data_IF_746078463967
#
_entry.id   IF_746078463967
#
_cell.length_a   1.000
_cell.length_b   1.000
_cell.length_c   1.000
_cell.angle_alpha   90.00
_cell.angle_beta   90.00
_cell.angle_gamma   90.00
#
_symmetry.space_group_name_H-M   'P 1'
#
loop_
_entity.id
_entity.type
_entity.pdbx_description
1 polymer ?
#
# COMPACT_ATOMS: atom_id res chain seq x y z
N UNK A 1 10.04 13.45 -28.56
CA UNK A 1 10.58 12.28 -29.32
C UNK A 1 10.97 11.21 -28.48
N UNK A 2 12.19 10.98 -27.63
CA UNK A 2 12.04 10.01 -27.26
C UNK A 2 11.15 9.85 -25.72
N UNK A 3 10.29 10.51 -25.04
CA UNK A 3 9.37 10.84 -24.32
C UNK A 3 8.33 9.95 -24.71
N UNK A 4 7.78 10.60 -26.19
CA UNK A 4 7.02 9.48 -26.74
C UNK A 4 6.78 7.98 -27.04
N UNK A 5 8.12 7.86 -27.24
CA UNK A 5 8.64 6.31 -27.39
C UNK A 5 8.72 5.86 -26.32
N UNK A 6 9.19 6.49 -24.93
CA UNK A 6 9.07 5.46 -23.66
C UNK A 6 7.60 5.48 -23.40
N UNK A 7 6.96 6.61 -23.53
CA UNK A 7 5.38 6.23 -23.36
C UNK A 7 4.64 5.22 -24.26
N UNK A 8 5.28 5.17 -25.22
CA UNK A 8 4.55 4.22 -25.99
C UNK A 8 5.27 2.62 -25.95
N UNK A 9 6.48 2.57 -25.18
CA UNK A 9 7.21 1.05 -24.86
C UNK A 9 6.35 0.74 -23.20
N UNK A 10 6.22 1.69 -22.49
CA UNK A 10 4.99 1.59 -21.36
C UNK A 10 3.98 0.90 -21.76
N UNK A 11 3.00 1.56 -22.76
CA UNK A 11 2.13 0.87 -23.07
C UNK A 11 2.15 -0.35 -23.15
N UNK A 12 3.01 -1.10 -24.14
CA UNK A 12 3.03 -2.18 -24.60
C UNK A 12 3.29 -3.25 -23.53
N UNK A 13 4.24 -2.78 -22.24
CA UNK A 13 4.44 -3.44 -21.49
C UNK A 13 3.09 -3.54 -20.34
N UNK A 14 2.52 -2.78 -20.63
CA UNK A 14 1.03 -2.85 -19.96
C UNK A 14 -0.09 -3.84 -20.75
N UNK A 15 0.35 -4.14 -21.84
CA UNK A 15 -0.59 -4.77 -23.15
C UNK A 15 -0.28 -6.33 -22.25
N UNK A 16 1.27 -6.42 -22.22
CA UNK A 16 1.31 -7.86 -21.25
C UNK A 16 0.86 -8.64 -20.21
N UNK A 17 0.47 -7.62 -19.47
CA UNK A 17 -0.33 -8.02 -18.02
C UNK A 17 -1.50 -8.43 -18.06
N UNK A 18 -1.87 -9.00 -17.61
CA UNK A 18 -3.60 -10.11 -17.54
C UNK A 18 -4.17 -8.63 -16.29
N UNK A 19 -5.07 -7.31 -16.30
CA UNK A 19 -6.29 -7.68 -17.04
C UNK A 19 -7.43 -7.41 -15.19
N UNK A 20 -7.06 -6.44 -15.20
CA UNK A 20 -8.04 -6.11 -13.95
C UNK A 20 -9.06 -4.19 -14.63
N UNK A 21 -9.85 -4.04 -14.34
CA UNK A 21 -10.67 -2.53 -14.57
C UNK A 21 -9.35 -1.36 -14.66
N UNK A 22 -8.61 -1.30 -13.21
CA UNK A 22 -7.35 -0.38 -12.87
C UNK A 22 -6.01 -0.71 -13.81
N UNK A 23 -6.31 -1.24 -14.71
CA UNK A 23 -5.11 -1.61 -15.86
C UNK A 23 -5.47 -1.03 -16.97
N UNK A 24 -6.88 -0.93 -17.62
CA UNK A 24 -7.52 -0.76 -18.40
C UNK A 24 -7.52 0.88 -18.46
N UNK A 25 -7.86 1.30 -17.46
CA UNK A 25 -7.94 2.63 -17.17
C UNK A 25 -6.66 3.03 -16.64
N UNK A 26 -5.38 2.89 -16.16
CA UNK A 26 -3.76 3.09 -16.03
C UNK A 26 -3.42 3.70 -18.01
N UNK A 27 -3.66 2.08 -18.59
CA UNK A 27 -3.69 2.03 -20.25
C UNK A 27 -4.29 3.45 -21.06
N UNK A 28 -5.22 3.36 -20.59
CA UNK A 28 -6.17 4.50 -21.45
C UNK A 28 -5.64 6.30 -20.93
N UNK A 29 -5.07 6.20 -19.41
CA UNK A 29 -4.36 7.40 -18.98
C UNK A 29 -3.62 7.85 -19.91
N UNK A 30 -2.74 6.62 -20.04
CA UNK A 30 -1.19 6.50 -20.95
C UNK A 30 -1.73 6.88 -22.17
N UNK A 31 -2.40 6.34 -22.77
CA UNK A 31 -2.60 6.74 -24.45
C UNK A 31 -3.11 8.48 -24.60
N UNK A 32 -4.00 8.46 -23.41
CA UNK A 32 -4.56 10.06 -23.79
C UNK A 32 -3.29 11.13 -23.57
N UNK A 33 -2.34 10.67 -22.19
CA UNK A 33 -1.19 11.91 -22.00
C UNK A 33 -0.34 11.56 -23.51
N UNK A 34 0.01 10.50 -23.96
CA UNK A 34 0.40 10.68 -25.31
C UNK A 34 -0.09 11.17 -26.49
N UNK A 35 -1.55 11.14 -26.53
CA UNK A 35 -2.33 11.93 -27.67
C UNK A 35 -2.05 13.58 -27.07
N UNK A 36 -2.52 13.87 -26.16
CA UNK A 36 -1.79 15.50 -25.64
C UNK A 36 -0.66 15.78 -25.65
N UNK A 37 -0.15 15.11 -25.32
CA UNK A 37 1.36 15.52 -25.82
C UNK A 37 1.86 15.53 -27.14
N UNK A 38 1.04 14.15 -28.16
CA UNK A 38 1.28 14.97 -29.50
C UNK A 38 0.76 16.01 -30.43
N UNK A 39 -0.84 16.80 -29.66
CA UNK A 39 -1.32 17.88 -30.26
C UNK A 39 -1.12 18.92 -29.28
N UNK A 40 -0.45 19.04 -28.20
CA UNK A 40 0.32 20.05 -27.86
C UNK A 40 1.82 20.36 -29.00
N UNK A 41 2.60 19.37 -29.03
CA UNK A 41 3.40 19.25 -30.36
C UNK A 41 3.12 20.26 -31.23
N UNK A 42 2.09 19.56 -31.67
CA UNK A 42 1.45 19.85 -32.99
C UNK A 42 0.95 21.15 -33.17
N UNK A 43 0.22 21.88 -32.17
CA UNK A 43 0.13 23.64 -32.16
C UNK A 43 1.48 24.00 -31.54
N UNK A 44 2.29 23.75 -30.82
CA UNK A 44 3.63 24.75 -31.23
C UNK A 44 4.24 25.09 -32.49
N UNK A 45 4.57 23.57 -33.53
CA UNK A 45 4.91 23.43 -34.18
C UNK A 45 4.36 24.25 -35.54
N UNK A 46 2.73 24.52 -35.61
CA UNK A 46 1.88 25.18 -36.44
C UNK A 46 2.12 26.72 -35.76
N UNK A 47 2.46 27.21 -35.13
CA UNK A 47 2.80 28.89 -34.52
C UNK A 47 4.34 28.64 -35.49
N UNK A 48 5.40 27.89 -35.52
CA UNK A 48 6.05 28.21 -36.14
C UNK A 48 5.92 27.70 -37.77
N UNK A 49 5.01 27.86 -38.16
CA UNK A 49 4.51 27.78 -39.38
C UNK A 49 5.12 26.54 -40.03
N UNK A 50 5.14 25.10 -39.54
CA UNK A 50 4.97 23.90 -39.42
C UNK A 50 4.25 23.37 -40.07
N UNK A 51 4.04 22.70 -41.40
CA UNK A 51 2.36 22.10 -41.70
C UNK A 51 2.03 20.92 -40.49
N UNK A 52 0.87 20.30 -40.57
CA UNK A 52 0.54 19.37 -40.17
C UNK A 52 0.84 17.77 -40.75
N UNK A 53 1.17 17.68 -41.65
CA UNK A 53 1.67 16.63 -42.43
C UNK A 53 3.66 16.60 -42.22
N UNK A 54 4.18 17.54 -42.02
CA UNK A 54 5.69 17.38 -41.40
C UNK A 54 5.41 16.91 -39.84
N UNK A 55 4.64 18.07 -38.87
CA UNK A 55 4.80 17.08 -37.96
C UNK A 55 4.06 15.56 -37.52
N UNK A 56 3.21 15.27 -38.52
CA UNK A 56 2.66 14.08 -38.45
C UNK A 56 4.13 12.61 -38.68
N UNK A 57 4.72 13.26 -39.74
CA UNK A 57 5.81 12.73 -40.46
C UNK A 57 6.69 12.62 -39.20
N UNK A 58 7.31 13.73 -38.83
CA UNK A 58 8.02 13.66 -36.99
C UNK A 58 7.57 13.01 -35.76
N UNK A 59 6.60 12.50 -35.80
CA UNK A 59 6.03 11.94 -35.07
C UNK A 59 5.82 10.94 -35.18
N UNK A 60 5.69 10.02 -36.58
CA UNK A 60 5.35 8.71 -36.79
C UNK A 60 4.07 8.46 -36.86
N UNK A 61 3.20 9.35 -37.02
CA UNK A 61 1.93 8.92 -37.44
C UNK A 61 1.28 10.17 -38.83
N UNK A 62 0.11 9.19 -38.99
CA UNK A 62 -0.77 9.48 -40.08
C UNK A 62 -1.35 11.05 -39.88
N UNK A 63 -1.15 12.21 -40.60
CA UNK A 63 -1.80 13.21 -40.98
C UNK A 63 -3.09 13.14 -40.48
N UNK A 64 -3.89 12.42 -40.49
CA UNK A 64 -5.44 12.35 -40.44
C UNK A 64 -5.97 11.69 -38.95
N UNK A 65 -4.96 10.91 -37.94
CA UNK A 65 -4.51 10.56 -36.99
C UNK A 65 -4.50 11.70 -36.06
N UNK A 66 -3.80 12.80 -36.23
CA UNK A 66 -3.32 13.62 -35.75
C UNK A 66 -4.33 14.77 -35.78
N UNK A 67 -4.65 15.17 -36.71
CA UNK A 67 -6.02 15.43 -37.04
C UNK A 67 -7.51 14.66 -35.82
N UNK A 68 -7.56 14.06 -36.22
CA UNK A 68 -8.70 13.36 -35.13
C UNK A 68 -8.61 13.74 -34.18
N UNK A 69 -7.21 13.63 -33.10
CA UNK A 69 -6.65 13.88 -31.89
C UNK A 69 -7.03 15.46 -31.74
N UNK A 70 -6.46 16.19 -33.11
CA UNK A 70 -6.91 17.55 -32.51
C UNK A 70 -8.63 18.32 -32.40
N UNK A 71 -9.31 17.00 -33.26
CA UNK A 71 -10.95 17.69 -33.11
C UNK A 71 -11.13 17.26 -31.33
N UNK A 72 -10.77 15.81 -31.01
CA UNK A 72 -11.45 15.04 -30.10
C UNK A 72 -10.74 16.15 -28.73
N UNK A 73 -9.73 16.93 -28.95
CA UNK A 73 -8.91 18.00 -28.13
C UNK A 73 -9.35 19.22 -27.66
N UNK A 74 -10.06 19.69 -28.73
CA UNK A 74 -11.25 20.34 -28.90
C UNK A 74 -12.68 20.00 -28.28
N UNK A 75 -12.95 19.29 -28.43
CA UNK A 75 -14.54 18.59 -28.23
C UNK A 75 -14.43 18.58 -26.38
N UNK A 76 -13.80 17.30 -25.96
CA UNK A 76 -13.61 17.29 -24.37
C UNK A 76 -12.20 16.89 -24.03
N UNK A 77 -11.31 17.67 -24.38
CA UNK A 77 -9.78 17.65 -24.07
C UNK A 77 -9.28 16.39 -23.72
N UNK A 78 -10.06 15.39 -24.64
CA UNK A 78 -9.79 14.00 -24.78
C UNK A 78 -10.13 13.05 -23.51
N UNK A 79 -11.33 14.01 -22.93
CA UNK A 79 -11.80 13.29 -21.29
C UNK A 79 -11.75 11.44 -22.14
N UNK A 80 -11.36 10.60 -20.38
CA UNK A 80 -11.21 9.37 -20.50
C UNK A 80 -12.92 8.83 -20.07
N UNK A 81 -13.53 8.46 -20.79
CA UNK A 81 -14.92 8.04 -20.38
C UNK A 81 -14.83 6.58 -20.15
N UNK A 82 -16.15 6.11 -19.61
CA UNK A 82 -15.65 4.84 -19.08
C UNK A 82 -15.89 4.30 -20.11
N UNK A 83 -15.76 2.86 -20.26
CA UNK A 83 -15.48 1.99 -20.97
C UNK A 83 -17.31 0.95 -20.77
N UNK A 84 -17.80 0.71 -21.76
CA UNK A 84 -18.71 -0.19 -21.75
C UNK A 84 -20.02 0.57 -21.97
N UNK A 85 -21.66 0.06 -22.23
CA UNK A 85 -22.58 0.59 -21.89
C UNK A 85 -22.49 1.67 -20.93
N UNK A 86 -23.42 2.67 -21.15
CA UNK A 86 -23.42 4.00 -20.14
C UNK A 86 -24.18 3.20 -18.98
N UNK A 87 -24.05 3.36 -17.32
CA UNK A 87 -24.60 2.59 -16.77
C UNK A 87 -26.39 3.22 -16.71
N UNK A 88 -27.18 2.53 -17.30
CA UNK A 88 -28.59 2.90 -17.18
C UNK A 88 -28.52 3.46 -15.17
N UNK A 89 -29.34 5.01 -15.31
CA UNK A 89 -29.52 5.18 -13.83
C UNK A 89 -30.54 4.35 -13.15
N UNK A 90 -30.29 3.83 -11.84
CA UNK A 90 -31.73 3.46 -11.43
C UNK A 90 -32.47 3.72 -11.21
N UNK A 91 -34.37 3.85 -11.28
CA UNK A 91 -34.81 4.95 -10.76
C UNK A 91 -34.92 4.58 -9.68
N UNK A 92 -35.66 5.41 -8.61
CA UNK A 92 -35.65 5.98 -7.50
C UNK A 92 -36.35 5.14 -6.98
N UNK A 93 -37.57 4.61 -7.05
CA UNK A 93 -38.00 3.50 -6.56
C UNK A 93 -37.78 2.40 -6.36
N UNK A 94 -36.52 1.69 -7.17
CA UNK A 94 -35.95 0.42 -7.50
C UNK A 94 -34.79 0.94 -6.38
N UNK A 95 -34.41 2.11 -6.36
CA UNK A 95 -33.08 2.22 -5.50
C UNK A 95 -33.36 2.33 -3.94
N UNK A 96 -34.75 2.50 -3.71
CA UNK A 96 -35.34 2.50 -2.54
C UNK A 96 -35.41 1.45 -1.71
N UNK A 97 -35.76 0.41 -2.74
CA UNK A 97 -35.91 -1.31 -2.36
C UNK A 97 -34.81 -2.14 -2.13
N UNK A 98 -33.92 -1.78 -3.03
CA UNK A 98 -32.47 -1.99 -3.01
C UNK A 98 -31.60 -1.38 -1.78
N UNK A 99 -31.73 -0.28 -1.52
CA UNK A 99 -31.49 0.30 0.00
C UNK A 99 -32.10 -0.44 1.31
N UNK A 100 -33.39 -0.54 1.15
CA UNK A 100 -34.01 -1.28 1.94
C UNK A 100 -33.60 -2.64 2.51
N UNK A 101 -33.65 -3.66 1.33
CA UNK A 101 -32.94 -4.55 1.08
C UNK A 101 -31.52 -4.64 1.34
N UNK A 102 -30.28 -3.90 1.36
CA UNK A 102 -29.36 -4.13 2.16
C UNK A 102 -29.28 -3.23 3.58
N UNK A 103 -29.91 -2.67 3.89
CA UNK A 103 -30.70 -2.38 5.63
C UNK A 103 -30.98 -3.65 6.38
N UNK A 104 -32.13 -4.56 5.60
CA UNK A 104 -31.95 -5.26 6.29
C UNK A 104 -31.28 -7.17 6.08
N UNK A 105 -30.27 -7.08 4.72
CA UNK A 105 -29.92 -8.04 5.06
C UNK A 105 -28.13 -8.04 4.75
N UNK A 106 -27.60 -6.71 5.11
CA UNK A 106 -25.95 -5.66 5.37
C UNK A 106 -25.40 -6.00 4.43
N UNK A 107 -24.07 -5.41 4.27
CA UNK A 107 -23.11 -5.47 3.58
C UNK A 107 -22.86 -6.72 2.58
N UNK A 108 -22.68 -7.97 3.19
CA UNK A 108 -22.34 -8.91 2.92
C UNK A 108 -22.74 -9.74 2.08
N UNK A 109 -24.01 -9.53 1.05
CA UNK A 109 -24.55 -9.39 -0.40
C UNK A 109 -23.71 -10.11 -1.18
N UNK A 110 -24.18 -10.74 -2.01
CA UNK A 110 -23.45 -11.21 -3.15
C UNK A 110 -24.00 -10.38 -4.49
N UNK A 111 -23.08 -10.38 -5.41
CA UNK A 111 -23.91 -9.83 -6.58
C UNK A 111 -24.95 -10.41 -7.21
N UNK A 112 -24.61 -11.86 -7.28
CA UNK A 112 -25.05 -12.95 -7.79
C UNK A 112 -27.00 -13.05 -7.04
N UNK A 113 -27.06 -12.99 -6.05
CA UNK A 113 -28.59 -12.58 -4.83
C UNK A 113 -29.21 -12.05 -5.64
N UNK A 114 -28.17 -10.45 -5.59
CA UNK A 114 -28.92 -8.80 -6.02
C UNK A 114 -29.39 -9.30 -7.52
N UNK A 115 -28.75 -9.79 -8.47
CA UNK A 115 -29.12 -9.80 -9.63
C UNK A 115 -30.37 -10.86 -10.09
N UNK A 116 -30.07 -11.57 -9.18
CA UNK A 116 -31.59 -12.79 -9.16
C UNK A 116 -32.72 -11.89 -8.41
N UNK A 117 -32.72 -10.89 -7.55
CA UNK A 117 -33.73 -10.48 -7.20
C UNK A 117 -34.22 -9.08 -8.31
N UNK A 118 -33.05 -8.77 -8.71
CA UNK A 118 -33.43 -7.48 -9.63
C UNK A 118 -33.17 -7.73 -10.77
N UNK A 119 -33.58 -8.44 -11.56
CA UNK A 119 -33.23 -9.12 -13.09
C UNK A 119 -33.05 -8.53 -14.10
N UNK A 120 -33.51 -7.10 -13.84
CA UNK A 120 -33.86 -5.68 -14.65
C UNK A 120 -32.29 -4.63 -14.83
N UNK A 121 -32.08 -4.86 -13.35
CA UNK A 121 -30.56 -3.97 -13.49
C UNK A 121 -29.57 -5.10 -13.52
N UNK A 122 -28.71 -3.91 -14.20
CA UNK A 122 -27.48 -4.54 -14.73
C UNK A 122 -26.56 -4.67 -13.49
N UNK A 123 -25.96 -5.91 -13.69
CA UNK A 123 -24.57 -6.54 -12.86
C UNK A 123 -23.61 -5.25 -12.21
N UNK A 124 -23.24 -4.08 -13.01
CA UNK A 124 -22.25 -3.30 -13.47
C UNK A 124 -23.36 -2.04 -12.19
N UNK A 125 -24.32 -1.44 -12.12
CA UNK A 125 -25.08 -1.05 -11.77
C UNK A 125 -25.61 -1.18 -10.41
N UNK A 126 -25.91 -2.25 -10.00
CA UNK A 126 -25.89 -3.32 -8.81
C UNK A 126 -24.57 -3.44 -7.89
N UNK A 127 -23.65 -3.53 -8.77
CA UNK A 127 -22.11 -3.59 -8.01
C UNK A 127 -21.85 -2.40 -7.47
N UNK A 128 -21.85 -1.09 -8.72
CA UNK A 128 -21.84 0.21 -8.19
C UNK A 128 -22.23 0.71 -7.06
N UNK A 129 -24.03 0.18 -6.92
CA UNK A 129 -25.04 0.68 -5.46
C UNK A 129 -23.88 -0.26 -4.36
N UNK A 130 -23.91 -1.43 -4.63
CA UNK A 130 -23.39 -2.02 -3.28
C UNK A 130 -21.93 -1.48 -2.95
N UNK A 131 -20.97 -1.19 -3.82
CA UNK A 131 -19.84 -0.95 -3.67
C UNK A 131 -20.07 0.80 -2.69
N UNK A 132 -20.78 1.62 -3.27
CA UNK A 132 -21.49 2.98 -2.51
C UNK A 132 -22.03 2.46 -1.07
N UNK A 133 -23.19 1.81 -1.23
CA UNK A 133 -23.10 1.40 0.78
C UNK A 133 -22.07 0.30 1.59
N UNK A 134 -21.11 -0.76 0.93
CA UNK A 134 -20.21 -1.03 1.51
C UNK A 134 -19.94 -0.08 2.24
N UNK A 135 -18.90 1.39 0.94
CA UNK A 135 -18.34 2.15 1.85
C UNK A 135 -19.39 3.10 2.89
N UNK A 136 -20.51 3.60 2.80
CA UNK A 136 -21.14 3.93 4.02
C UNK A 136 -21.03 3.30 5.30
N UNK A 137 -21.23 1.87 5.11
CA UNK A 137 -21.79 0.89 6.44
C UNK A 137 -20.35 0.89 6.91
N UNK A 138 -19.45 0.74 5.84
CA UNK A 138 -17.69 0.70 6.80
C UNK A 138 -17.72 1.76 7.45
N UNK A 139 -17.82 2.77 6.85
CA UNK A 139 -17.73 4.36 7.82
C UNK A 139 -19.13 4.47 8.75
N UNK A 140 -19.79 3.66 8.89
CA UNK A 140 -20.93 4.00 10.23
C UNK A 140 -20.65 3.21 10.94
N UNK A 141 -20.70 1.97 10.48
CA UNK A 141 -20.26 0.74 11.33
C UNK A 141 -18.47 1.23 12.45
N UNK A 142 -18.18 1.79 11.55
CA UNK A 142 -16.55 1.98 12.09
C UNK A 142 -16.82 2.91 13.21
N UNK A 143 -16.96 2.89 14.10
CA UNK A 143 -17.11 3.63 15.33
C UNK A 143 -15.41 3.24 16.24
N UNK A 144 -15.31 2.15 16.49
CA UNK A 144 -14.08 2.28 17.01
C UNK A 144 -13.05 1.21 15.94
N UNK A 145 -12.26 1.78 15.00
CA UNK A 145 -11.14 1.53 14.94
C UNK A 145 -10.17 1.44 15.81
N UNK A 146 -9.65 0.21 16.25
CA UNK A 146 -8.30 0.10 17.19
C UNK A 146 -7.11 0.51 15.85
N UNK A 147 -6.41 1.64 16.09
CA UNK A 147 -5.44 1.88 15.27
C UNK A 147 -4.29 1.71 16.53
N UNK A 148 -3.30 0.79 16.32
CA UNK A 148 -1.78 0.67 17.06
C UNK A 148 -1.02 1.85 16.69
N UNK A 149 -0.67 2.21 17.84
CA UNK A 149 0.47 3.32 17.95
C UNK A 149 1.56 2.85 18.17
N UNK A 150 3.00 3.01 17.52
CA UNK A 150 3.93 2.37 18.07
C UNK A 150 4.74 3.98 19.05
N UNK A 151 5.25 3.57 20.39
CA UNK A 151 5.25 5.42 21.05
C UNK A 151 6.75 5.25 20.89
N UNK A 152 7.59 4.15 20.87
CA UNK A 152 9.40 4.51 20.90
C UNK A 152 9.85 4.59 20.03
N UNK A 153 10.42 5.24 19.59
CA UNK A 153 11.84 5.19 18.04
C UNK A 153 12.91 3.84 18.47
N UNK A 154 13.52 2.73 17.65
CA UNK A 154 14.32 2.15 17.87
C UNK A 154 13.82 0.69 18.39
N UNK A 155 12.61 0.77 18.85
CA UNK A 155 12.52 0.02 19.58
C UNK A 155 11.89 -1.74 19.28
N UNK A 156 10.66 -1.28 17.99
CA UNK A 156 9.82 -2.59 17.26
C UNK A 156 10.33 -1.73 15.74
N UNK A 157 11.10 -2.43 15.11
CA UNK A 157 11.28 -3.10 13.17
C UNK A 157 10.43 -3.78 12.77
N UNK A 158 10.22 -3.35 11.75
CA UNK A 158 9.36 -4.37 10.66
C UNK A 158 10.86 -4.64 9.16
N UNK A 159 10.15 -5.45 9.14
CA UNK A 159 11.10 -6.21 8.14
C UNK A 159 9.96 -6.72 6.80
N UNK A 160 10.06 -6.53 5.54
CA UNK A 160 9.71 -6.69 4.76
C UNK A 160 10.13 -6.90 2.97
N UNK A 161 9.52 -8.12 1.95
CA UNK A 161 9.98 -7.65 1.12
C UNK A 161 8.83 -6.91 0.10
N UNK A 162 9.32 -6.03 -1.19
CA UNK A 162 8.50 -5.78 -1.99
C UNK A 162 8.88 -5.94 -3.52
N UNK A 163 8.38 -6.55 -4.43
CA UNK A 163 8.41 -5.98 -5.74
C UNK A 163 8.05 -4.88 -6.54
N UNK A 164 9.46 -4.50 -7.47
CA UNK A 164 9.18 -2.88 -7.90
C UNK A 164 8.08 -3.62 -8.93
N UNK A 165 8.09 -2.12 -10.02
CA UNK A 165 6.91 -2.68 -11.43
C UNK A 165 7.71 -3.16 -12.65
N UNK A 166 8.83 -3.13 -12.26
CA UNK A 166 10.41 -3.57 -13.56
C UNK A 166 11.59 -4.25 -12.46
N UNK A 167 12.13 -4.76 -12.57
CA UNK A 167 13.58 -4.69 -11.88
C UNK A 167 14.34 -3.44 -11.56
N UNK A 168 14.79 -3.36 -10.49
CA UNK A 168 15.57 -2.56 -9.86
C UNK A 168 16.67 -2.58 -10.84
N UNK A 169 17.22 -1.73 -11.85
CA UNK A 169 18.69 -2.01 -12.48
C UNK A 169 18.69 -2.80 -12.96
N UNK A 170 17.34 -2.80 -13.61
CA UNK A 170 17.12 -4.34 -14.66
C UNK A 170 17.31 -5.58 -14.47
N UNK A 171 18.05 -6.15 -13.12
CA UNK A 171 18.51 -7.19 -12.51
C UNK A 171 17.60 -7.61 -11.02
N UNK A 172 17.51 -6.50 -10.30
CA UNK A 172 17.01 -6.65 -8.95
C UNK A 172 15.24 -6.47 -8.87
N UNK A 173 14.98 -7.75 -8.68
CA UNK A 173 13.81 -8.25 -8.71
C UNK A 173 13.00 -8.19 -7.53
N UNK A 174 13.58 -7.55 -6.11
CA UNK A 174 13.02 -7.61 -5.06
C UNK A 174 13.51 -6.34 -4.10
N UNK A 175 13.18 -5.82 -3.14
CA UNK A 175 13.79 -4.62 -2.09
C UNK A 175 13.07 -5.15 -0.96
N UNK A 176 14.49 -5.15 -0.26
CA UNK A 176 14.43 -5.64 0.75
C UNK A 176 13.80 -4.14 2.04
N UNK A 177 12.77 -4.03 2.56
CA UNK A 177 12.53 -2.62 3.67
C UNK A 177 12.78 -3.43 4.70
N UNK A 178 13.48 -2.33 5.57
CA UNK A 178 13.55 -2.32 7.01
C UNK A 178 12.88 -1.10 7.60
N UNK A 179 12.22 -0.91 8.35
CA UNK A 179 11.35 0.19 9.33
C UNK A 179 11.21 0.33 10.48
N UNK A 180 11.67 1.35 11.03
CA UNK A 180 10.86 1.42 12.36
C UNK A 180 9.69 2.14 12.54
N UNK A 181 8.86 1.49 13.38
CA UNK A 181 7.26 1.75 13.60
C UNK A 181 7.32 2.59 14.05
N UNK A 182 7.62 3.22 14.98
CA UNK A 182 7.66 4.05 15.60
C UNK A 182 7.57 5.75 15.02
N UNK A 183 9.28 5.95 14.54
CA UNK A 183 9.36 6.86 14.77
C UNK A 183 8.84 7.28 12.57
N UNK A 184 8.75 5.73 11.77
CA UNK A 184 8.46 5.65 10.52
C UNK A 184 9.53 5.88 9.27
N UNK A 185 10.56 5.59 10.18
CA UNK A 185 11.54 6.00 9.36
C UNK A 185 12.39 4.40 8.63
N UNK A 186 12.10 4.71 7.56
CA UNK A 186 12.55 3.61 6.51
C UNK A 186 14.46 3.74 6.88
N UNK A 187 14.51 2.40 7.89
CA UNK A 187 15.82 2.25 7.82
C UNK A 187 17.23 2.07 6.40
N UNK A 188 16.22 0.72 5.93
CA UNK A 188 17.00 -0.02 4.93
C UNK A 188 16.00 0.16 3.66
N UNK A 189 16.36 0.67 2.09
CA UNK A 189 15.51 -0.03 1.39
C UNK A 189 16.61 -0.90 0.47
N UNK A 190 17.10 -1.94 -0.02
CA UNK A 190 17.86 -2.49 -0.68
C UNK A 190 17.87 -3.53 -1.27
N UNK A 191 17.46 -2.93 -2.80
CA UNK A 191 17.15 -4.11 -4.06
C UNK A 191 18.54 -4.83 -3.91
N UNK A 192 17.77 -6.32 -4.52
CA UNK A 192 17.84 -7.77 -4.12
C UNK A 192 17.63 -8.20 -5.46
N UNK A 193 18.74 -9.40 -5.53
CA UNK A 193 18.09 -10.59 -6.85
C UNK A 193 17.13 -11.45 -6.34
N UNK A 194 17.26 -12.11 -4.80
CA UNK A 194 16.35 -12.86 -4.50
C UNK A 194 15.64 -12.49 -3.05
N UNK A 195 14.50 -13.50 -2.32
CA UNK A 195 14.65 -13.37 -0.95
C UNK A 195 15.45 -14.13 -0.73
N UNK A 196 16.50 -13.86 -0.20
CA UNK A 196 17.33 -14.81 0.48
C UNK A 196 17.31 -14.61 1.90
N UNK A 197 17.86 -15.21 3.04
CA UNK A 197 17.53 -15.25 4.56
C UNK A 197 18.69 -15.07 4.89
N UNK A 198 19.73 -15.66 3.99
CA UNK A 198 20.78 -15.13 4.55
C UNK A 198 21.73 -13.62 4.58
N UNK A 199 21.22 -13.08 3.26
CA UNK A 199 21.67 -11.46 3.15
C UNK A 199 20.48 -10.97 4.35
N UNK A 200 18.98 -11.05 4.30
CA UNK A 200 18.24 -10.41 5.44
C UNK A 200 18.88 -10.30 6.75
N UNK A 201 19.81 -11.96 7.19
CA UNK A 201 20.29 -12.15 8.12
C UNK A 201 21.69 -10.92 8.55
N UNK A 202 22.40 -10.75 7.15
CA UNK A 202 23.62 -10.23 7.43
C UNK A 202 23.60 -8.69 7.26
N UNK A 203 22.29 -8.42 7.01
CA UNK A 203 21.37 -6.78 6.58
C UNK A 203 21.03 -6.41 8.18
N UNK A 204 20.17 -7.21 8.72
CA UNK A 204 19.90 -7.44 10.06
C UNK A 204 21.00 -6.92 11.00
N UNK A 205 21.94 -7.21 11.02
CA UNK A 205 23.36 -7.77 12.23
C UNK A 205 23.82 -6.36 11.90
N UNK A 206 24.34 -6.09 10.60
CA UNK A 206 24.86 -4.78 10.24
C UNK A 206 24.27 -3.81 10.64
N UNK A 207 22.54 -3.40 10.42
CA UNK A 207 21.97 -2.82 10.94
C UNK A 207 21.93 -2.52 12.15
N UNK A 208 22.00 -3.67 13.45
CA UNK A 208 21.89 -4.23 14.88
C UNK A 208 22.98 -3.22 15.10
N UNK A 209 24.21 -3.45 14.76
CA UNK A 209 25.76 -2.80 14.71
C UNK A 209 25.74 -1.17 14.41
N UNK A 210 24.86 -0.62 13.36
CA UNK A 210 25.13 0.67 13.71
C UNK A 210 24.32 1.26 14.64
N UNK A 211 22.74 0.63 14.62
CA UNK A 211 22.13 1.73 15.03
C UNK A 211 21.22 1.30 16.35
N UNK A 212 22.01 -0.13 16.98
CA UNK A 212 21.07 -0.47 18.18
C UNK A 212 20.71 -1.86 18.08
N UNK A 213 20.30 -2.39 18.75
CA UNK A 213 19.26 -3.90 17.81
C UNK A 213 17.95 -3.51 18.85
N UNK A 214 16.73 -3.42 17.97
CA UNK A 214 15.44 -3.32 18.49
C UNK A 214 14.83 -3.93 19.99
N UNK A 215 13.97 -4.23 20.67
CA UNK A 215 13.43 -4.98 21.31
C UNK A 215 12.40 -6.18 20.87
N UNK A 216 12.07 -5.94 19.47
CA UNK A 216 10.52 -6.75 18.72
C UNK A 216 10.98 -6.84 16.92
N UNK A 217 11.46 -8.15 15.99
CA UNK A 217 11.42 -7.43 14.85
C UNK A 217 10.41 -8.18 14.34
N UNK A 218 9.45 -7.48 13.25
CA UNK A 218 8.08 -7.37 13.09
C UNK A 218 8.33 -8.36 11.54
N UNK A 219 7.53 -9.36 11.34
CA UNK A 219 7.83 -10.07 9.66
C UNK A 219 6.67 -10.66 9.12
N UNK A 220 6.85 -11.01 7.94
CA UNK A 220 5.93 -12.01 7.43
C UNK A 220 6.62 -13.67 8.04
N UNK A 221 5.87 -14.35 7.53
CA UNK A 221 6.83 -16.20 7.65
C UNK A 221 7.84 -16.54 6.52
N UNK A 222 7.96 -14.97 6.00
CA UNK A 222 9.14 -15.92 4.83
C UNK A 222 10.43 -15.48 5.47
N UNK A 223 10.65 -14.93 6.52
CA UNK A 223 11.60 -14.59 7.77
C UNK A 223 11.96 -15.11 8.37
N UNK A 224 10.87 -15.94 9.01
CA UNK A 224 11.19 -17.74 9.60
C UNK A 224 12.16 -18.39 9.74
N UNK A 225 13.34 -18.11 9.01
CA UNK A 225 14.37 -18.85 9.13
C UNK A 225 15.46 -18.86 9.75
N UNK A 226 16.08 -19.96 10.09
CA UNK A 226 17.50 -20.15 10.56
C UNK A 226 18.70 -19.22 11.00
N UNK A 227 18.97 -18.81 9.58
CA UNK A 227 19.95 -16.94 9.48
C UNK A 227 19.17 -16.46 10.30
N UNK A 228 18.07 -15.68 9.91
CA UNK A 228 17.50 -14.46 10.71
C UNK A 228 17.32 -15.14 12.17
N UNK A 229 16.69 -16.01 12.27
CA UNK A 229 16.51 -16.45 14.02
C UNK A 229 18.12 -16.61 14.96
N UNK A 230 18.89 -16.65 14.21
CA UNK A 230 20.29 -16.85 14.96
C UNK A 230 20.48 -15.54 15.16
N UNK A 231 20.48 -14.64 14.31
CA UNK A 231 20.68 -13.07 14.17
C UNK A 231 20.07 -13.02 15.64
N UNK A 232 18.43 -13.20 15.73
CA UNK A 232 17.71 -12.24 16.43
C UNK A 232 18.25 -12.68 17.83
N UNK A 233 18.29 -14.36 17.48
CA UNK A 233 18.93 -14.75 19.25
C UNK A 233 20.13 -13.97 19.69
N UNK A 234 20.75 -13.86 19.08
CA UNK A 234 22.44 -13.55 19.36
C UNK A 234 21.99 -11.80 19.93
N UNK A 235 21.34 -11.27 19.02
CA UNK A 235 21.18 -10.04 19.27
C UNK A 235 19.91 -9.50 20.67
N UNK A 236 19.22 -10.61 21.47
CA UNK A 236 18.29 -10.91 22.50
C UNK A 236 17.07 -10.30 22.06
N UNK A 237 17.08 -10.10 20.42
CA UNK A 237 15.66 -9.90 19.77
C UNK A 237 14.13 -10.27 19.81
N UNK A 238 13.32 -10.32 19.99
CA UNK A 238 12.33 -11.26 19.85
C UNK A 238 11.51 -11.14 18.41
N UNK A 239 11.14 -11.94 17.95
CA UNK A 239 10.77 -12.42 16.62
C UNK A 239 9.20 -12.17 17.00
N UNK A 240 8.48 -11.57 15.69
CA UNK A 240 6.79 -11.35 15.88
C UNK A 240 6.12 -11.33 14.32
N UNK A 241 5.74 -12.97 14.07
CA UNK A 241 5.48 -13.07 13.08
C UNK A 241 4.15 -13.13 12.77
N UNK A 242 3.97 -12.10 11.69
CA UNK A 242 2.73 -11.99 11.37
C UNK A 242 1.33 -13.50 11.63
N UNK A 243 0.07 -13.43 11.62
CA UNK A 243 -0.46 -14.43 11.60
C UNK A 243 -0.95 -14.86 10.25
N UNK A 244 -0.98 -16.11 9.54
CA UNK A 244 -1.45 -16.41 8.16
C UNK A 244 -2.42 -15.64 7.51
N UNK A 245 -2.69 -15.70 6.51
CA UNK A 245 -3.97 -14.99 5.70
C UNK A 245 -4.25 -13.70 6.30
N UNK A 246 -3.63 -12.70 7.24
CA UNK A 246 -4.28 -11.51 7.51
C UNK A 246 -3.68 -10.63 7.31
N UNK A 247 -3.27 -10.09 6.00
CA UNK A 247 -2.88 -8.74 5.42
C UNK A 247 -2.49 -7.81 6.33
N UNK A 248 -4.03 -7.15 7.20
CA UNK A 248 -3.75 -6.02 7.92
C UNK A 248 -2.63 -6.13 8.79
N UNK A 249 -2.08 -6.60 9.19
CA UNK A 249 -1.26 -7.25 10.25
C UNK A 249 -0.18 -6.25 9.68
N UNK A 250 0.10 -6.41 8.98
CA UNK A 250 1.26 -5.86 7.98
C UNK A 250 1.15 -4.14 7.91
N UNK A 251 0.20 -3.64 7.89
CA UNK A 251 -0.30 -2.65 7.44
C UNK A 251 0.67 -1.27 7.76
N UNK A 252 1.69 -1.47 8.61
CA UNK A 252 2.88 -0.54 9.17
C UNK A 252 3.75 -0.48 8.05
N UNK A 253 4.64 -1.77 7.69
CA UNK A 253 5.29 -1.55 6.86
C UNK A 253 4.79 -1.71 5.35
N UNK A 254 3.19 -1.37 5.15
CA UNK A 254 2.53 -1.77 3.68
C UNK A 254 2.43 -0.48 3.68
N UNK A 255 2.40 0.36 4.35
CA UNK A 255 2.58 2.05 4.64
C UNK A 255 4.40 2.85 3.89
N UNK A 256 5.14 1.84 4.69
CA UNK A 256 6.59 2.04 4.03
C UNK A 256 6.76 1.92 2.71
N UNK A 257 6.55 0.76 2.15
CA UNK A 257 6.52 0.45 0.86
C UNK A 257 5.66 1.53 -0.07
N UNK A 258 4.41 1.50 0.24
CA UNK A 258 3.51 2.99 0.24
C UNK A 258 4.29 4.19 0.00
N UNK A 259 5.20 3.90 0.74
CA UNK A 259 5.90 5.70 0.57
C UNK A 259 7.39 5.71 -0.86
N UNK A 260 7.49 4.19 -0.37
CA UNK A 260 8.82 4.38 -1.50
C UNK A 260 8.81 4.27 -2.86
N UNK A 261 7.59 3.53 -3.67
CA UNK A 261 6.97 3.36 -4.32
C UNK A 261 6.63 4.49 -5.14
N UNK A 262 6.03 5.65 -4.69
CA UNK A 262 5.76 6.28 -5.63
C UNK A 262 7.12 7.73 -5.98
N UNK A 263 7.82 7.56 -5.02
CA UNK A 263 9.31 8.26 -4.68
C UNK A 263 9.68 7.89 -5.81
N UNK A 264 10.31 6.90 -5.68
CA UNK A 264 11.36 6.36 -6.91
C UNK A 264 10.84 6.72 -8.23
N UNK A 265 9.24 5.99 -7.98
CA UNK A 265 9.16 6.22 -9.41
C UNK A 265 8.90 7.78 -10.03
N UNK A 266 8.95 8.96 -9.20
CA UNK A 266 9.24 10.39 -9.41
C UNK A 266 10.52 10.53 -9.52
N UNK A 267 11.43 9.71 -8.44
CA UNK A 267 13.17 9.97 -8.91
C UNK A 267 13.43 9.45 -10.34
N UNK A 268 13.06 8.07 -10.96
CA UNK A 268 12.83 7.94 -12.60
C UNK A 268 12.33 8.60 -13.13
N UNK A 269 11.59 9.57 -13.19
CA UNK A 269 11.14 10.35 -13.88
C UNK A 269 11.76 11.59 -13.97
N UNK A 270 12.31 11.70 -13.12
CA UNK A 270 12.98 13.16 -13.14
C UNK A 270 14.47 12.81 -13.66
N UNK A 271 14.83 11.80 -13.36
CA UNK A 271 16.21 11.38 -14.31
C UNK A 271 15.72 10.57 -15.86
N UNK A 272 14.43 10.98 -16.53
CA UNK A 272 14.26 10.74 -17.61
C UNK A 272 13.95 9.02 -17.62
N UNK A 273 14.06 8.12 -17.18
CA UNK A 273 13.69 6.53 -17.16
C UNK A 273 12.53 6.42 -16.20
N UNK A 274 11.19 7.19 -16.92
CA UNK A 274 9.98 6.56 -16.16
C UNK A 274 10.01 4.79 -16.01
N UNK A 275 9.35 4.82 -14.76
CA UNK A 275 9.06 3.32 -14.54
C UNK A 275 10.57 2.22 -14.43
N UNK A 276 11.64 2.81 -14.74
CA UNK A 276 13.11 2.54 -14.93
C UNK A 276 13.66 3.06 -13.34
N UNK A 277 13.24 1.47 -12.58
CA UNK A 277 13.65 2.54 -11.04
C UNK A 277 15.32 1.89 -10.96
N UNK A 278 16.72 2.91 -10.78
CA UNK A 278 17.92 2.70 -9.97
C UNK A 278 18.21 2.41 -8.99
N UNK A 279 19.02 1.94 -8.23
CA UNK A 279 19.59 1.71 -6.86
C UNK A 279 19.21 3.29 -6.11
N UNK A 280 20.21 4.12 -6.86
CA UNK A 280 19.77 5.12 -6.76
C UNK A 280 18.26 6.07 -6.53
N UNK A 281 17.70 5.69 -7.31
CA UNK A 281 16.20 5.87 -7.45
C UNK A 281 15.71 5.65 -6.01
N UNK A 282 15.85 4.37 -5.56
CA UNK A 282 15.27 3.60 -3.99
C UNK A 282 15.73 4.13 -3.04
N UNK A 283 17.23 4.30 -3.01
CA UNK A 283 18.09 5.06 -2.43
C UNK A 283 17.25 6.42 -1.93
N UNK A 284 17.40 7.61 -3.05
CA UNK A 284 17.11 8.84 -2.98
C UNK A 284 15.28 8.92 -2.51
N UNK A 285 14.68 7.68 -3.08
CA UNK A 285 13.37 7.91 -2.13
C UNK A 285 12.81 7.64 -0.71
N UNK A 286 14.19 6.81 -0.41
CA UNK A 286 13.91 6.13 1.28
C UNK A 286 14.42 7.96 2.01
N UNK A 287 15.23 8.19 1.59
CA UNK A 287 15.73 9.74 2.46
C UNK A 287 15.01 10.79 2.10
N UNK A 288 14.36 10.86 0.88
CA UNK A 288 13.24 11.86 0.68
C UNK A 288 12.01 11.13 1.68
N UNK A 289 11.24 9.93 1.62
CA UNK A 289 10.20 9.82 2.38
C UNK A 289 10.64 10.06 3.43
N UNK A 290 11.87 9.74 4.42
CA UNK A 290 12.57 10.37 5.91
C UNK A 290 12.20 11.45 5.85
N UNK A 291 12.77 12.16 5.10
CA UNK A 291 12.68 13.73 5.03
C UNK A 291 11.53 15.07 5.29
N UNK A 292 10.55 13.91 4.67
CA UNK A 292 9.51 14.79 4.37
C UNK A 292 8.45 13.90 4.35
N UNK A 293 8.00 12.93 4.97
CA UNK A 293 6.63 12.41 5.06
C UNK A 293 6.17 12.90 6.39
N UNK A 294 4.66 13.08 6.55
CA UNK A 294 4.70 13.39 8.06
C UNK A 294 3.57 12.64 8.20
N UNK A 295 3.86 11.15 8.74
CA UNK A 295 2.77 9.80 9.09
C UNK A 295 2.00 10.07 10.00
N UNK A 296 2.28 11.31 11.31
CA UNK A 296 1.76 11.57 11.88
C UNK A 296 0.86 12.74 12.19
N UNK A 297 0.81 13.42 10.90
CA UNK A 297 0.21 14.67 10.76
C UNK A 297 1.19 16.17 10.04
N UNK A 298 0.52 17.15 9.77
CA UNK A 298 1.70 18.15 9.10
C UNK A 298 2.39 18.91 9.98
N UNK A 299 1.58 19.32 11.21
CA UNK A 299 2.42 19.53 12.15
C UNK A 299 3.42 18.57 12.97
N UNK A 300 3.41 17.47 13.05
CA UNK A 300 4.17 16.42 13.61
C UNK A 300 5.67 16.40 13.07
N UNK A 301 6.39 16.01 13.60
CA UNK A 301 7.99 15.41 13.05
C UNK A 301 7.81 14.75 11.97
N UNK A 302 9.21 14.80 10.86
CA UNK A 302 9.73 13.89 9.99
C UNK A 302 10.08 11.99 11.02
N UNK A 303 9.89 11.55 9.83
CA UNK A 303 10.45 10.28 10.04
C UNK A 303 12.27 10.02 10.59
N UNK A 304 12.80 10.77 10.11
CA UNK A 304 14.66 10.87 10.11
C UNK A 304 14.07 11.88 11.72
N UNK A 305 13.75 12.91 11.64
CA UNK A 305 13.78 13.85 13.02
C UNK A 305 13.74 12.94 14.07
N UNK A 306 12.78 12.44 14.53
CA UNK A 306 12.17 11.12 15.51
C UNK A 306 13.64 9.98 15.38
N UNK A 307 13.70 9.18 14.18
CA UNK A 307 14.63 8.33 14.81
C UNK A 307 15.96 9.01 14.94
N UNK A 308 16.49 10.32 14.57
CA UNK A 308 17.95 10.66 14.85
C UNK A 308 17.54 11.35 16.52
N UNK A 309 16.63 11.19 17.18
CA UNK A 309 16.05 11.71 18.38
C UNK A 309 16.07 10.61 19.40
N UNK A 310 16.30 9.23 18.79
CA UNK A 310 15.73 7.92 19.43
C UNK A 310 17.12 7.35 20.43
N UNK A 311 16.69 6.69 21.38
CA UNK A 311 17.41 6.46 22.26
C UNK A 311 17.54 4.32 22.10
N UNK A 312 18.40 3.89 21.80
CA UNK A 312 18.25 2.29 21.85
C UNK A 312 17.90 1.75 22.95
N UNK A 313 16.92 0.81 23.11
CA UNK A 313 16.79 0.11 23.67
C UNK A 313 17.67 -0.42 25.18
N UNK A 314 18.21 0.33 25.87
CA UNK A 314 18.32 -0.41 27.37
C UNK A 314 18.74 -1.66 27.67
N UNK A 315 20.00 -2.17 28.26
CA UNK A 315 19.82 -3.33 28.86
C UNK A 315 18.59 -4.10 29.93
N UNK A 316 18.31 -2.73 30.57
CA UNK A 316 16.40 -2.95 31.67
C UNK A 316 15.71 -3.00 30.94
N UNK A 317 15.26 -1.65 29.93
CA UNK A 317 14.05 -2.35 29.24
C UNK A 317 14.15 -3.91 28.32
N UNK A 318 15.45 -4.27 27.95
CA UNK A 318 15.58 -5.70 27.64
C UNK A 318 15.11 -6.85 28.61
N UNK A 319 15.39 -6.69 29.54
CA UNK A 319 15.32 -7.18 30.97
C UNK A 319 13.34 -7.12 31.57
N UNK A 320 13.26 -5.89 31.37
CA UNK A 320 11.88 -6.19 31.72
C UNK A 320 11.08 -6.47 30.79
N UNK A 321 11.01 -6.27 29.38
CA UNK A 321 10.40 -6.65 28.21
C UNK A 321 10.58 -8.26 28.71
N UNK A 322 11.15 -8.95 28.37
CA UNK A 322 11.59 -10.41 28.60
C UNK A 322 11.01 -10.92 30.20
N UNK A 323 11.33 -10.39 31.02
CA UNK A 323 10.35 -10.99 32.23
C UNK A 323 8.82 -10.41 32.12
N UNK A 324 8.45 -9.51 31.66
CA UNK A 324 6.97 -9.53 31.18
C UNK A 324 6.33 -10.20 30.14
N UNK A 325 7.27 -10.83 29.37
CA UNK A 325 6.80 -11.82 28.03
C UNK A 325 6.61 -13.60 29.03
N UNK A 326 7.76 -13.78 29.58
CA UNK A 326 7.93 -14.88 30.61
C UNK A 326 6.48 -15.13 31.52
N UNK A 327 6.18 -13.77 32.08
CA UNK A 327 4.89 -13.65 32.99
C UNK A 327 3.41 -14.06 32.19
N UNK A 328 3.73 -13.17 30.69
CA UNK A 328 2.78 -13.04 29.85
C UNK A 328 2.05 -14.34 29.11
N UNK A 329 3.24 -15.13 28.57
CA UNK A 329 2.99 -16.31 27.88
C UNK A 329 2.09 -17.41 28.11
N UNK A 330 2.26 -18.11 29.81
CA UNK A 330 1.29 -18.66 30.35
C UNK A 330 0.00 -17.89 29.95
N UNK A 331 -0.52 -17.05 31.11
CA UNK A 331 -1.79 -16.13 30.64
C UNK A 331 -2.09 -16.49 29.35
N UNK A 332 -1.40 -16.13 28.22
CA UNK A 332 -1.81 -16.10 27.27
C UNK A 332 -2.17 -17.61 26.16
N UNK A 333 -1.30 -18.39 26.87
CA UNK A 333 -1.97 -20.01 26.51
C UNK A 333 -3.09 -20.08 26.55
N UNK A 334 -3.51 -19.61 27.80
CA UNK A 334 -4.89 -20.15 28.17
C UNK A 334 -6.30 -19.49 27.75
N UNK A 335 -5.36 -17.58 27.71
CA UNK A 335 -6.98 -17.32 26.34
C UNK A 335 -6.84 -17.82 25.37
N UNK A 336 -5.49 -18.19 24.85
CA UNK A 336 -5.65 -19.09 23.19
C UNK A 336 -6.76 -20.43 23.21
N UNK A 337 -6.69 -20.69 24.62
CA UNK A 337 -7.45 -22.27 25.16
C UNK A 337 -7.71 -22.61 26.14
N UNK A 338 -8.65 -22.37 26.40
CA UNK A 338 -9.22 -22.75 27.99
C UNK A 338 -9.41 -23.72 28.53
N UNK A 339 -9.44 -24.49 27.24
CA UNK A 339 -9.43 -26.07 27.81
C UNK A 339 -8.24 -26.79 28.04
N UNK A 340 -8.14 -27.38 29.53
CA UNK A 340 -7.13 -27.33 30.61
C UNK A 340 -5.85 -28.47 30.11
N UNK A 341 -6.65 -29.70 29.03
CA UNK A 341 -5.78 -30.77 28.89
C UNK A 341 -4.72 -30.86 27.16
N UNK A 342 -5.31 -30.23 26.57
CA UNK A 342 -4.89 -31.19 25.22
C UNK A 342 -3.24 -30.13 25.11
N UNK A 343 -2.50 -30.58 24.50
CA UNK A 343 -1.29 -29.81 23.75
C UNK A 343 -1.36 -28.92 22.90
N UNK A 344 -1.14 -27.91 22.68
CA UNK A 344 -1.18 -26.11 21.85
C UNK A 344 -0.69 -26.86 20.96
N UNK A 345 -1.45 -26.87 19.26
CA UNK A 345 -1.25 -26.75 17.92
C UNK A 345 -0.35 -25.56 17.43
N UNK A 346 0.58 -26.07 16.62
CA UNK A 346 1.79 -25.24 16.11
C UNK A 346 0.87 -23.49 16.41
N UNK A 347 -0.28 -23.07 15.24
CA UNK A 347 -0.55 -21.88 15.05
C UNK A 347 -1.13 -21.21 16.60
N UNK A 348 -1.51 -22.03 17.52
CA UNK A 348 -2.33 -21.69 18.74
C UNK A 348 -1.07 -21.00 19.70
N UNK A 349 -0.29 -22.24 19.49
CA UNK A 349 1.49 -21.39 20.57
C UNK A 349 1.84 -20.24 19.81
N UNK A 350 1.59 -20.20 18.01
CA UNK A 350 2.51 -18.88 17.78
C UNK A 350 1.04 -17.96 17.94
N UNK A 351 -0.12 -17.84 18.62
CA UNK A 351 -1.01 -17.22 18.56
C UNK A 351 -0.59 -16.66 19.45
N UNK A 352 -0.67 -17.48 20.44
CA UNK A 352 -0.35 -17.14 21.92
C UNK A 352 1.04 -16.58 22.49
N UNK A 353 2.09 -16.47 21.80
CA UNK A 353 3.27 -15.86 21.74
C UNK A 353 2.61 -14.38 21.07
N UNK A 354 2.08 -14.13 19.96
CA UNK A 354 2.14 -12.93 19.79
C UNK A 354 1.21 -11.94 20.30
N UNK A 355 -0.04 -12.91 21.33
CA UNK A 355 -0.87 -12.08 22.34
C UNK A 355 0.58 -11.51 23.65
N UNK A 356 0.77 -12.26 23.98
CA UNK A 356 1.88 -12.00 25.03
C UNK A 356 3.39 -11.25 24.91
N UNK A 357 3.22 -11.38 23.47
CA UNK A 357 4.42 -9.84 22.70
C UNK A 357 3.18 -8.40 22.80
N UNK A 358 2.44 -8.33 22.19
CA UNK A 358 1.13 -7.68 22.04
C UNK A 358 1.25 -7.04 23.46
N UNK A 359 0.71 -7.78 24.33
CA UNK A 359 0.48 -7.12 25.94
C UNK A 359 1.65 -6.56 26.27
N UNK A 360 3.07 -7.03 26.23
CA UNK A 360 4.07 -7.07 27.02
C UNK A 360 4.53 -5.63 26.14
N UNK A 361 4.24 -5.09 25.33
CA UNK A 361 4.83 -4.44 24.61
C UNK A 361 4.06 -2.91 25.20
N UNK A 362 2.76 -3.03 25.68
CA UNK A 362 1.71 -2.29 25.71
C UNK A 362 2.06 -2.00 27.32
N UNK A 363 2.17 -2.86 27.66
CA UNK A 363 2.04 -3.06 29.73
C UNK A 363 3.56 -2.10 29.89
N UNK A 364 4.71 -2.46 29.07
CA UNK A 364 5.32 -1.09 28.60
C UNK A 364 5.97 0.16 28.07
N UNK A 365 4.19 0.40 27.89
CA UNK A 365 4.36 1.32 27.13
C UNK A 365 4.78 1.38 25.75
N UNK A 366 5.45 0.50 25.16
CA UNK A 366 5.61 0.68 24.15
C UNK A 366 4.71 0.64 22.44
N UNK A 367 3.71 -0.12 22.77
CA UNK A 367 2.34 -0.07 22.40
C UNK A 367 1.30 0.27 23.00
N UNK A 368 0.38 1.22 21.89
CA UNK A 368 -0.75 1.79 22.99
C UNK A 368 -1.64 1.20 21.66
N UNK A 369 -3.10 0.79 22.06
CA UNK A 369 -4.36 0.98 21.43
C UNK A 369 -4.93 2.25 21.50
N UNK A 370 -5.44 3.12 20.16
CA UNK A 370 -5.70 4.16 20.23
C UNK A 370 -7.51 3.87 19.99
N UNK A 371 -8.77 4.07 20.49
CA UNK A 371 -9.65 3.94 19.88
C UNK A 371 -10.22 5.26 18.91
N UNK A 372 -9.79 5.26 17.71
CA UNK A 372 -9.90 6.15 16.83
C UNK A 372 -11.35 6.34 16.34
N UNK A 373 -12.34 7.16 16.69
CA UNK A 373 -13.65 7.53 16.51
C UNK A 373 -13.21 8.06 14.87
N UNK A 374 -13.63 7.50 13.60
CA UNK A 374 -14.06 7.88 12.58
C UNK A 374 -15.31 8.12 12.63
N UNK A 375 -15.14 9.18 12.95
CA UNK A 375 -16.60 10.42 12.65
C UNK A 375 -16.58 11.11 11.28
N UNK A 376 -17.07 10.48 9.97
CA UNK A 376 -17.10 11.66 9.18
C UNK A 376 -17.96 11.93 9.15
N UNK A 377 -18.42 13.64 9.37
CA UNK A 377 -19.88 13.67 9.06
C UNK A 377 -20.56 13.20 8.39
N UNK A 378 -21.57 12.26 7.97
CA UNK A 378 -22.14 12.29 6.96
C UNK A 378 -24.12 12.56 7.61
N UNK A 379 -23.99 13.72 7.31
CA UNK A 379 -25.42 14.47 6.95
C UNK A 379 -26.45 13.64 7.01
N UNK A 380 -27.08 13.40 7.03
CA UNK A 380 -28.70 12.71 6.23
C UNK A 380 -28.78 13.05 4.84
N UNK A 381 -28.57 13.96 4.59
CA UNK A 381 -27.96 14.82 3.57
C UNK A 381 -27.18 13.93 2.05
N UNK A 382 -25.96 13.33 2.67
CA UNK A 382 -25.28 12.87 2.17
C UNK A 382 -25.77 11.45 1.88
N UNK A 383 -26.71 11.05 2.76
CA UNK A 383 -27.66 9.53 2.85
C UNK A 383 -28.40 9.99 1.98
N UNK A 384 -29.20 10.40 1.76
CA UNK A 384 -30.47 11.15 0.78
C UNK A 384 -29.68 11.28 -0.85
N UNK A 385 -28.24 11.93 -0.56
CA UNK A 385 -27.52 11.93 -2.39
C UNK A 385 -27.17 10.44 -2.61
N UNK A 386 -27.71 9.58 -1.72
CA UNK A 386 -27.52 7.80 -2.46
C UNK A 386 -28.35 7.62 -3.07
N UNK A 387 -29.21 7.72 -2.18
CA UNK A 387 -31.04 7.33 -2.79
C UNK A 387 -31.33 7.70 -3.85
#
# INVERSE_FOLDING_TARGET
>A
MERMKKAWTARNMARSRRRGPCHQYARRRAERDIRKGAVAFARWAARRGTSRQEVADRLGLKAGTLGTWQRKWKADRMMIRPLGRTACEIEGAERWELMALFHLVGPEIGIQPLHGLFPQLSRAALWDLLHRYRRLYRRNCRDLVYALRWTVPGTVWAIDWFEPALPVDGIYHYVLLVRDLASGETIEALPCHTKDGHMAADILAALFRQYGAPLVVKSDNEFDCEPVNRVLAAHKVVSLLSPPAYPQYNGSIEAGVGAIRPRAQHESIRNNRPGEWTCDDVEGARCRANQTARPFGHLKPTPELLWQNRQPPSPEARASFRRALAQLLPKAKLDVKPEEQAALKPYQRAAARRLAISRGLVALGFLRFRRKRFTPPISSQKLANIS
#
